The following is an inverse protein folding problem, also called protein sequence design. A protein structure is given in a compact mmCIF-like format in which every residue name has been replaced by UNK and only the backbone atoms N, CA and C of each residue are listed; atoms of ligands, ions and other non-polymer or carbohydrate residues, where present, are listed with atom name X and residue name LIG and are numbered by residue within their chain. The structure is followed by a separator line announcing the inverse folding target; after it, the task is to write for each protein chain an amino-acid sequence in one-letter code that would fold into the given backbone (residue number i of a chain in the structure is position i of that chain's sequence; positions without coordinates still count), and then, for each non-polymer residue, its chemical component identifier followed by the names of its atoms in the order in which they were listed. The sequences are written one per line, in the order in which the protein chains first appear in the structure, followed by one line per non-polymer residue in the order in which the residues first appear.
data_IF_456779911847
#
_entry.id   IF_456779911847
#
_cell.length_a   1.000
_cell.length_b   1.000
_cell.length_c   1.000
_cell.angle_alpha   90.00
_cell.angle_beta   90.00
_cell.angle_gamma   90.00
#
_symmetry.space_group_name_H-M   'P 1'
#
loop_
_entity.id
_entity.type
_entity.pdbx_description
1 polymer ?
#
# COMPACT_ATOMS: atom_id res chain seq x y z
N UNK A 1 13.50 -19.46 3.28
CA UNK A 1 12.32 -18.97 4.02
C UNK A 1 10.95 -19.16 3.02
N UNK A 2 11.02 -18.71 1.74
CA UNK A 2 10.57 -19.18 0.59
C UNK A 2 9.97 -20.40 0.60
N UNK A 3 10.51 -21.36 0.66
CA UNK A 3 9.99 -22.70 0.53
C UNK A 3 9.48 -23.58 1.48
N UNK A 4 9.43 -22.54 2.76
CA UNK A 4 8.81 -23.34 4.20
C UNK A 4 7.66 -22.78 4.18
N UNK A 5 7.26 -21.02 4.07
CA UNK A 5 6.60 -20.33 5.04
C UNK A 5 5.23 -20.83 4.11
N UNK A 6 4.83 -20.68 3.08
CA UNK A 6 3.87 -20.84 1.93
C UNK A 6 3.12 -21.81 2.18
N UNK A 7 3.94 -23.18 2.11
CA UNK A 7 3.00 -24.38 2.51
C UNK A 7 2.44 -24.41 3.50
N UNK A 8 2.96 -24.09 4.91
CA UNK A 8 2.91 -23.75 6.21
C UNK A 8 1.66 -22.74 6.44
N UNK A 9 1.45 -21.77 5.97
CA UNK A 9 0.81 -20.89 6.07
C UNK A 9 -0.21 -20.59 5.58
N UNK A 10 -0.26 -21.30 3.89
CA UNK A 10 -1.62 -21.57 3.07
C UNK A 10 -1.42 -20.11 2.14
N UNK A 11 -0.44 -19.54 2.33
CA UNK A 11 -0.77 -18.12 1.80
C UNK A 11 0.67 -18.17 0.65
N UNK A 12 0.80 -17.38 -0.41
CA UNK A 12 1.23 -17.10 -1.21
C UNK A 12 2.62 -16.56 -1.31
N UNK A 13 2.36 -15.75 0.26
CA UNK A 13 3.55 -14.08 0.30
C UNK A 13 3.58 -14.58 2.19
N UNK A 14 4.71 -13.96 2.63
CA UNK A 14 5.04 -13.87 3.75
C UNK A 14 5.25 -12.31 4.38
N UNK A 15 5.10 -11.62 5.42
CA UNK A 15 6.64 -11.62 6.06
C UNK A 15 7.14 -11.76 7.48
N UNK A 16 8.52 -10.99 7.66
CA UNK A 16 8.92 -11.68 9.14
C UNK A 16 9.19 -10.90 9.75
N UNK A 17 9.33 -9.51 9.57
CA UNK A 17 9.77 -7.96 10.40
C UNK A 17 8.72 -8.60 11.90
N UNK A 18 9.51 -8.05 13.03
CA UNK A 18 8.74 -7.67 13.91
C UNK A 18 8.18 -6.39 14.36
N UNK A 19 8.27 -5.85 12.85
CA UNK A 19 7.20 -4.60 12.95
C UNK A 19 5.64 -4.82 12.34
N UNK A 20 4.73 -3.89 12.62
CA UNK A 20 3.92 -4.22 11.98
C UNK A 20 3.08 -2.30 12.00
N UNK A 21 2.21 -1.39 11.33
CA UNK A 21 2.20 -0.26 10.98
C UNK A 21 1.95 0.34 12.70
N UNK A 22 1.62 -0.34 13.43
CA UNK A 22 1.17 0.33 14.83
C UNK A 22 2.14 0.00 15.75
N UNK A 23 3.63 -0.71 15.49
CA UNK A 23 4.50 -0.73 16.02
C UNK A 23 5.49 -0.03 15.79
N UNK A 24 5.84 0.77 14.29
CA UNK A 24 6.57 1.35 14.18
C UNK A 24 7.29 2.41 14.88
N UNK A 25 6.52 2.83 15.50
CA UNK A 25 7.22 3.73 16.83
C UNK A 25 7.42 5.54 16.10
N UNK A 26 7.04 6.60 17.11
CA UNK A 26 7.20 7.69 16.58
C UNK A 26 8.75 7.93 15.92
N UNK A 27 9.66 7.57 16.33
CA UNK A 27 11.04 8.64 16.38
C UNK A 27 11.73 7.74 15.24
N UNK A 28 11.34 6.40 14.93
CA UNK A 28 12.05 5.65 13.76
C UNK A 28 11.10 5.41 12.92
N UNK A 29 10.02 5.98 12.52
CA UNK A 29 9.00 5.36 11.80
C UNK A 29 9.32 4.85 10.20
N UNK A 30 10.03 5.80 10.05
CA UNK A 30 10.47 5.88 8.22
C UNK A 30 11.47 4.05 8.17
N UNK A 31 12.69 4.22 9.42
CA UNK A 31 13.42 3.22 9.67
C UNK A 31 12.72 1.84 9.76
N UNK A 32 12.05 2.11 10.34
CA UNK A 32 11.10 0.82 11.04
C UNK A 32 10.08 0.54 9.73
N UNK A 33 9.37 1.25 9.61
CA UNK A 33 8.80 0.87 7.96
C UNK A 33 9.59 -0.03 6.95
N UNK A 34 10.68 0.84 6.53
CA UNK A 34 11.38 0.44 5.40
C UNK A 34 11.81 -0.87 6.11
N UNK A 35 12.00 -1.24 7.02
CA UNK A 35 12.31 -2.88 8.03
C UNK A 35 11.40 -3.92 7.09
N UNK A 36 9.79 -3.28 8.03
CA UNK A 36 8.85 -3.93 7.44
C UNK A 36 8.49 -4.18 6.22
N UNK A 37 8.91 -3.24 4.74
CA UNK A 37 8.71 -3.91 3.73
C UNK A 37 9.66 -4.69 2.82
N UNK A 38 10.87 -4.49 3.97
CA UNK A 38 11.97 -5.25 3.16
C UNK A 38 11.65 -6.47 3.62
N UNK A 39 10.62 -6.97 4.55
CA UNK A 39 11.20 -8.08 4.97
C UNK A 39 9.63 -9.02 4.63
N UNK A 40 9.27 -8.51 3.43
CA UNK A 40 8.10 -9.11 2.67
C UNK A 40 9.06 -10.58 2.02
N UNK A 41 8.21 -11.46 1.32
CA UNK A 41 8.68 -12.02 0.36
C UNK A 41 8.92 -11.74 -0.62
N UNK A 42 9.56 -12.05 -1.58
CA UNK A 42 9.92 -11.32 -2.65
C UNK A 42 8.82 -11.06 -4.19
N UNK A 43 7.86 -12.01 -4.23
CA UNK A 43 6.96 -11.60 -4.71
C UNK A 43 5.69 -10.62 -4.08
N UNK A 44 6.00 -10.03 -2.99
CA UNK A 44 5.09 -9.11 -2.21
C UNK A 44 5.93 -7.69 -2.49
N UNK A 45 7.27 -7.84 -2.36
CA UNK A 45 8.12 -6.56 -2.06
C UNK A 45 8.06 -5.58 -3.86
N UNK A 46 8.15 -7.09 -5.11
CA UNK A 46 7.81 -6.30 -6.31
C UNK A 46 6.53 -5.45 -6.17
N UNK A 47 5.58 -5.77 -5.68
CA UNK A 47 4.11 -4.49 -5.62
C UNK A 47 4.76 -3.33 -4.70
N UNK A 48 5.56 -3.16 -3.88
CA UNK A 48 6.14 -2.08 -3.52
C UNK A 48 6.86 -1.16 -4.62
N UNK A 49 7.95 -1.98 -5.23
CA UNK A 49 8.79 -1.40 -6.27
C UNK A 49 8.30 -0.68 -7.22
N UNK A 50 7.34 -1.38 -7.51
CA UNK A 50 6.12 -0.83 -8.59
C UNK A 50 5.49 0.59 -8.59
N UNK A 51 5.21 0.50 -7.23
CA UNK A 51 4.38 1.79 -6.86
C UNK A 51 5.16 3.00 -6.25
N UNK A 52 6.88 3.09 -6.80
CA UNK A 52 7.71 3.40 -6.27
C UNK A 52 7.78 3.96 -4.63
N UNK A 53 7.25 2.80 -3.51
CA UNK A 53 6.97 3.07 -2.38
C UNK A 53 7.87 3.30 -1.63
N UNK A 54 9.10 4.09 -1.55
CA UNK A 54 10.64 4.21 -1.37
C UNK A 54 9.91 5.89 -0.94
N UNK A 55 10.06 6.34 -2.56
CA UNK A 55 9.88 7.74 -3.12
C UNK A 55 8.50 7.94 -2.03
N UNK A 56 7.88 7.28 -1.99
CA UNK A 56 6.74 8.08 -0.78
C UNK A 56 6.57 8.05 -0.13
N UNK A 57 7.03 7.05 0.64
CA UNK A 57 7.83 7.02 2.38
C UNK A 57 8.83 8.16 2.76
N UNK A 58 9.80 8.28 1.40
CA UNK A 58 10.63 9.50 1.92
C UNK A 58 10.03 10.76 2.03
N UNK A 59 9.37 11.22 1.27
CA UNK A 59 8.33 12.52 0.77
C UNK A 59 8.06 12.58 2.04
N UNK A 60 7.01 11.74 2.62
CA UNK A 60 6.03 11.46 4.12
C UNK A 60 6.78 11.96 5.18
N UNK A 61 8.21 11.27 5.14
CA UNK A 61 8.97 11.46 6.36
C UNK A 61 9.43 13.06 6.27
N UNK A 62 10.38 13.42 4.83
CA UNK A 62 10.39 14.81 5.06
C UNK A 62 9.55 15.71 5.32
N UNK A 63 7.76 15.24 4.89
CA UNK A 63 6.86 16.32 5.49
C UNK A 63 6.75 16.26 6.81
N UNK A 64 6.81 15.29 7.57
CA UNK A 64 6.81 15.08 9.11
C UNK A 64 5.20 14.42 9.15
N UNK A 65 4.79 13.63 8.16
CA UNK A 65 3.32 13.04 8.25
C UNK A 65 3.26 11.45 8.25
N UNK A 66 4.12 10.94 8.29
CA UNK A 66 4.55 9.66 7.79
C UNK A 66 3.90 8.92 9.22
N UNK A 67 4.43 9.10 10.34
CA UNK A 67 4.07 8.39 11.62
C UNK A 67 2.48 8.18 11.75
N UNK A 68 2.02 9.79 11.35
CA UNK A 68 0.99 9.77 11.52
C UNK A 68 -0.20 9.20 10.54
N UNK A 69 0.35 8.86 9.19
CA UNK A 69 -0.81 8.37 8.24
C UNK A 69 -0.26 6.62 8.31
N UNK A 70 1.21 6.44 9.18
CA UNK A 70 0.57 4.94 9.20
C UNK A 70 0.15 4.55 10.35
N UNK A 71 -0.29 5.26 11.69
CA UNK A 71 -1.13 4.95 12.88
C UNK A 71 -2.74 5.23 12.40
N UNK A 72 -2.81 5.78 11.54
CA UNK A 72 -4.46 5.87 10.70
C UNK A 72 -4.37 4.81 9.83
N UNK A 73 -4.08 4.27 9.48
CA UNK A 73 -4.01 2.66 8.18
C UNK A 73 -3.99 1.33 9.80
N UNK A 74 -3.05 1.59 10.64
CA UNK A 74 -3.20 0.69 11.66
C UNK A 74 -4.33 0.47 12.78
N UNK A 75 -5.24 1.73 12.28
CA UNK A 75 -6.70 1.74 13.12
C UNK A 75 -7.89 1.30 12.44
N UNK A 76 -7.27 0.76 11.06
CA UNK A 76 -8.73 0.51 10.38
C UNK A 76 -8.18 -0.87 10.27
N UNK A 77 -9.20 -2.02 10.67
CA UNK A 77 -9.22 -3.48 10.38
C UNK A 77 -9.43 -3.59 9.14
N UNK A 78 -8.27 -4.17 7.97
CA UNK A 78 -8.21 -4.84 7.04
C UNK A 78 -8.34 -6.41 7.22
N UNK A 79 -8.38 -7.17 7.33
CA UNK A 79 -8.33 -8.39 7.87
C UNK A 79 -9.52 -8.80 6.54
N UNK A 80 -9.38 -9.94 6.04
CA UNK A 80 -10.38 -10.62 5.62
C UNK A 80 -11.78 -11.07 5.93
N UNK A 81 -11.44 -10.67 7.68
CA UNK A 81 -12.70 -11.24 7.77
C UNK A 81 -14.03 -9.99 8.69
N UNK A 82 -13.44 -9.06 8.84
CA UNK A 82 -13.61 -7.71 8.76
C UNK A 82 -13.97 -7.01 7.64
N UNK A 83 -12.96 -7.06 6.57
CA UNK A 83 -13.38 -6.54 4.87
C UNK A 83 -13.10 -7.78 4.23
N UNK A 84 -14.10 -8.37 3.78
CA UNK A 84 -13.73 -9.43 2.36
C UNK A 84 -13.95 -8.64 1.18
N UNK A 85 -12.90 -10.14 0.57
CA UNK A 85 -12.50 -9.68 -1.07
C UNK A 85 -13.41 -8.67 -1.64
N UNK A 86 -14.67 -8.82 -1.83
CA UNK A 86 -15.71 -8.23 -2.58
C UNK A 86 -15.71 -6.49 -2.36
N UNK A 87 -15.96 -6.32 -0.78
CA UNK A 87 -15.38 -4.90 -0.18
C UNK A 87 -14.31 -4.29 -0.43
N UNK A 88 -13.38 -4.92 0.12
CA UNK A 88 -11.67 -4.41 -0.38
C UNK A 88 -12.34 -3.56 -2.24
N UNK A 89 -12.30 -4.94 -2.91
CA UNK A 89 -12.17 -4.36 -4.21
C UNK A 89 -13.46 -3.18 -4.69
N UNK A 90 -14.25 -3.01 -4.38
CA UNK A 90 -15.30 -2.02 -4.19
C UNK A 90 -14.55 -0.85 -3.46
N UNK A 91 -13.38 -0.73 -2.79
CA UNK A 91 -12.65 0.30 -1.85
C UNK A 91 -11.20 0.93 -2.84
N UNK A 92 -11.61 -0.05 -3.60
CA UNK A 92 -9.87 0.49 -4.71
C UNK A 92 -10.70 0.58 -5.53
N UNK A 93 -11.99 0.38 -6.55
CA UNK A 93 -12.67 1.26 -7.33
C UNK A 93 -12.87 2.23 -7.13
N UNK A 94 -13.67 2.19 -5.97
CA UNK A 94 -13.96 4.03 -5.62
C UNK A 94 -12.87 4.88 -5.51
N UNK A 95 -11.55 4.79 -4.95
CA UNK A 95 -10.42 5.04 -5.03
C UNK A 95 -9.93 5.31 -5.96
N UNK A 96 -9.89 4.80 -7.27
CA UNK A 96 -9.55 4.74 -8.80
C UNK A 96 -10.81 6.09 -9.65
N UNK A 97 -12.09 5.78 -8.98
CA UNK A 97 -13.10 6.83 -9.51
C UNK A 97 -12.89 8.28 -8.97
N UNK A 98 -12.01 8.31 -8.06
CA UNK A 98 -12.58 9.67 -7.01
C UNK A 98 -11.22 10.43 -7.32
N UNK A 99 -9.44 9.49 -7.25
CA UNK A 99 -8.63 10.03 -7.35
C UNK A 99 -8.19 10.09 -9.12
N UNK A 100 -8.48 9.04 -9.86
CA UNK A 100 -8.99 8.78 -11.43
C UNK A 100 -9.45 10.00 -12.07
N UNK A 101 -10.40 11.16 -11.69
CA UNK A 101 -11.19 11.91 -11.94
C UNK A 101 -10.33 13.45 -12.04
N UNK A 102 -9.59 13.50 -10.78
CA UNK A 102 -8.58 14.42 -10.11
C UNK A 102 -7.61 14.07 -11.09
N UNK A 103 -6.89 13.21 -11.89
CA UNK A 103 -6.05 12.93 -12.47
C UNK A 103 -6.37 13.35 -14.38
N UNK A 104 -7.56 13.50 -14.32
CA UNK A 104 -7.81 13.83 -15.56
C UNK A 104 -8.00 15.47 -16.38
N UNK A 105 -7.73 15.99 -15.02
CA UNK A 105 -7.40 17.91 -15.52
C UNK A 105 -6.31 17.91 -15.82
N UNK A 106 -5.27 16.87 -15.43
CA UNK A 106 -3.83 16.90 -16.39
C UNK A 106 -3.93 16.54 -17.67
N UNK A 107 -4.92 15.78 -17.83
CA UNK A 107 -5.00 14.98 -19.11
C UNK A 107 -5.90 15.44 -20.14
N UNK A 108 -5.87 16.77 -20.08
CA UNK A 108 -6.59 17.52 -21.21
C UNK A 108 -5.52 17.33 -22.98
N UNK A 109 -4.31 17.14 -23.12
CA UNK A 109 -3.03 17.47 -23.42
C UNK A 109 -3.44 15.95 -24.03
N UNK A 110 -4.40 14.89 -23.93
CA UNK A 110 -4.43 13.70 -24.98
C UNK A 110 -5.64 13.12 -25.40
N UNK A 111 -6.91 14.21 -25.47
CA UNK A 111 -8.05 13.54 -25.40
C UNK A 111 -8.63 13.82 -26.91
N UNK A 112 -8.03 12.91 -27.98
CA UNK A 112 -8.94 13.07 -29.29
C UNK A 112 -10.00 12.72 -28.88
N UNK A 113 -11.62 13.82 -29.02
CA UNK A 113 -12.52 13.46 -28.74
C UNK A 113 -13.56 11.91 -28.78
N UNK A 114 -13.95 11.20 -28.71
CA UNK A 114 -14.99 10.47 -29.33
C UNK A 114 -16.17 10.65 -29.55
N UNK A 115 -16.20 10.96 -30.73
CA UNK A 115 -17.66 11.47 -31.38
C UNK A 115 -18.64 10.41 -30.42
N UNK A 116 -19.96 11.49 -30.27
CA UNK A 116 -21.10 10.56 -30.04
C UNK A 116 -21.86 9.37 -30.91
N UNK A 117 -22.02 8.06 -30.52
CA UNK A 117 -23.77 7.53 -30.23
C UNK A 117 -23.68 6.69 -29.84
#
# INVERSE_FOLDING_TARGET
MDLVLPPITGYPFYNTSNYDLGSLGATRTRQNLEDYISSFSANARVIFEQFDFANTIARMDRGGVLYKICQNFAAIDLHPKAVPERTMSNVYEHLIRKFGAEVNEAAEDFMTPRDVV
#
